data_IF_192552079306
#
_entry.id   IF_192552079306
#
_cell.length_a   1.000
_cell.length_b   1.000
_cell.length_c   1.000
_cell.angle_alpha   90.00
_cell.angle_beta   90.00
_cell.angle_gamma   90.00
#
_symmetry.space_group_name_H-M   'P 1'
#
loop_
_entity.id
_entity.type
_entity.pdbx_description
1 polymer ?
#
# COMPACT_ATOMS: atom_id res chain seq x y z
N UNK A 1 4.03 8.78 -14.90
CA UNK A 1 3.90 8.14 -13.34
C UNK A 1 2.77 8.90 -12.81
N UNK A 2 1.21 8.39 -12.53
CA UNK A 2 0.08 9.16 -12.14
C UNK A 2 -1.10 8.98 -13.46
N UNK A 3 -0.73 10.17 -14.14
CA UNK A 3 -1.66 10.24 -14.72
C UNK A 3 -0.91 10.31 -16.53
N UNK A 4 0.73 9.91 -16.51
CA UNK A 4 1.46 9.17 -18.10
C UNK A 4 1.66 8.16 -17.53
N UNK A 5 1.43 6.79 -18.22
CA UNK A 5 2.05 6.06 -18.20
C UNK A 5 2.76 5.61 -18.91
N UNK A 6 4.16 5.03 -18.73
CA UNK A 6 5.21 4.42 -19.50
C UNK A 6 5.32 3.12 -19.49
N UNK A 7 6.10 2.20 -20.55
CA UNK A 7 6.27 0.97 -20.37
C UNK A 7 7.03 0.42 -19.47
N UNK A 8 8.13 1.30 -19.08
CA UNK A 8 8.95 1.11 -18.30
C UNK A 8 9.28 1.83 -17.75
N UNK A 9 9.93 2.19 -16.13
CA UNK A 9 10.16 3.08 -15.58
C UNK A 9 10.96 3.71 -15.64
N UNK A 10 12.35 3.15 -16.53
CA UNK A 10 13.19 4.23 -16.96
C UNK A 10 12.85 4.88 -17.93
N UNK A 11 12.11 5.12 -18.83
CA UNK A 11 11.18 5.22 -20.39
C UNK A 11 10.65 6.77 -19.63
N UNK A 12 10.53 7.11 -18.12
CA UNK A 12 10.46 8.87 -17.93
C UNK A 12 11.32 9.12 -18.25
N UNK A 13 12.38 8.97 -18.40
CA UNK A 13 13.67 9.84 -18.26
C UNK A 13 14.32 10.23 -20.11
N UNK A 14 13.62 9.03 -21.20
CA UNK A 14 14.12 9.24 -22.12
C UNK A 14 14.13 10.31 -23.02
N UNK A 15 15.29 9.92 -23.97
CA UNK A 15 15.14 11.55 -24.76
C UNK A 15 14.59 10.89 -26.21
N UNK A 16 13.79 9.64 -26.27
CA UNK A 16 13.77 9.44 -27.85
C UNK A 16 12.36 10.04 -27.88
N UNK A 17 12.07 11.07 -29.41
CA UNK A 17 11.45 12.19 -29.58
C UNK A 17 9.85 11.54 -29.55
N UNK A 18 9.70 10.01 -29.87
CA UNK A 18 8.28 9.68 -29.83
C UNK A 18 7.45 9.60 -28.31
N UNK A 19 8.34 9.56 -27.43
CA UNK A 19 7.69 8.86 -25.93
C UNK A 19 8.64 10.28 -25.15
N UNK A 20 9.31 11.26 -25.59
CA UNK A 20 9.98 11.92 -24.83
C UNK A 20 9.06 12.51 -23.72
N UNK A 21 9.34 12.91 -22.68
CA UNK A 21 8.56 13.69 -21.52
C UNK A 21 9.41 14.56 -20.66
N UNK A 22 9.75 15.82 -21.49
CA UNK A 22 10.56 16.43 -20.99
C UNK A 22 10.47 16.89 -19.33
N UNK A 23 9.50 16.92 -18.58
CA UNK A 23 9.44 17.08 -17.20
C UNK A 23 10.23 16.68 -16.09
N UNK A 24 9.91 15.27 -16.45
CA UNK A 24 10.93 14.44 -15.55
C UNK A 24 12.00 14.83 -15.25
N UNK A 25 12.63 14.46 -16.60
CA UNK A 25 14.11 14.96 -16.61
C UNK A 25 14.73 16.49 -15.84
N UNK A 26 13.77 17.41 -16.33
CA UNK A 26 13.53 18.66 -15.48
C UNK A 26 13.93 19.06 -13.87
N UNK A 27 13.15 17.71 -13.51
CA UNK A 27 12.01 17.55 -12.26
C UNK A 27 13.33 16.80 -11.05
N UNK A 28 13.51 16.06 -11.59
CA UNK A 28 14.40 14.82 -10.95
C UNK A 28 15.40 14.26 -12.01
N UNK A 29 16.60 14.09 -11.76
CA UNK A 29 17.56 13.18 -12.58
C UNK A 29 17.46 11.89 -12.32
N UNK A 30 17.25 11.04 -13.38
CA UNK A 30 16.74 9.19 -13.19
C UNK A 30 17.37 8.55 -11.94
N UNK A 31 18.57 8.88 -11.78
CA UNK A 31 19.37 7.86 -10.71
C UNK A 31 19.23 8.21 -9.57
N UNK A 32 18.99 9.82 -9.31
CA UNK A 32 18.75 10.54 -8.04
C UNK A 32 17.44 9.79 -7.63
N UNK A 33 16.35 9.69 -8.86
CA UNK A 33 14.92 9.50 -8.28
C UNK A 33 15.11 7.93 -8.13
N UNK A 34 15.72 6.86 -8.46
CA UNK A 34 15.70 5.53 -8.52
C UNK A 34 16.98 4.94 -7.15
N UNK A 35 17.91 6.15 -6.80
CA UNK A 35 18.55 5.79 -5.78
C UNK A 35 17.84 5.97 -4.41
N UNK A 36 16.36 7.13 -4.28
CA UNK A 36 15.41 7.32 -3.57
C UNK A 36 14.81 6.49 -3.34
N UNK A 37 13.96 5.90 -4.54
CA UNK A 37 13.28 4.41 -4.78
C UNK A 37 13.89 3.11 -3.83
N UNK A 38 14.91 3.46 -4.31
CA UNK A 38 15.77 2.10 -3.35
C UNK A 38 15.97 2.18 -2.02
N UNK A 39 16.24 3.46 -1.27
CA UNK A 39 16.61 3.85 -0.15
C UNK A 39 15.28 4.16 0.62
N UNK A 40 13.82 3.91 0.15
CA UNK A 40 13.06 4.72 0.54
C UNK A 40 12.27 3.71 2.26
N UNK A 41 12.76 4.19 3.40
CA UNK A 41 12.08 3.22 4.18
C UNK A 41 11.80 4.01 5.09
N UNK A 42 10.37 3.09 5.86
CA UNK A 42 9.35 4.04 6.96
C UNK A 42 9.76 3.46 8.45
N UNK A 43 10.47 2.63 8.35
CA UNK A 43 10.69 2.05 9.60
C UNK A 43 12.31 1.64 9.85
N UNK A 44 12.75 1.86 11.52
CA UNK A 44 14.13 1.60 11.62
C UNK A 44 14.06 0.29 12.29
N UNK A 45 15.46 -0.38 11.61
CA UNK A 45 15.43 -1.69 11.37
C UNK A 45 16.10 -2.27 12.87
N UNK A 46 16.79 -1.11 13.30
CA UNK A 46 17.13 -1.43 14.56
C UNK A 46 16.17 -1.73 15.49
N UNK A 47 14.75 -1.59 15.47
CA UNK A 47 13.68 -1.77 16.35
C UNK A 47 13.14 -3.28 15.54
N UNK A 48 13.76 -3.67 15.01
CA UNK A 48 12.77 -4.83 14.92
C UNK A 48 13.33 -6.17 15.81
N UNK A 49 11.76 -6.40 15.96
CA UNK A 49 11.28 -7.83 16.79
C UNK A 49 11.62 -9.39 16.43
N UNK A 50 12.39 -9.84 17.30
CA UNK A 50 12.65 -11.37 16.55
C UNK A 50 10.89 -11.54 16.55
N UNK A 51 11.19 -12.83 14.96
CA UNK A 51 10.36 -13.37 14.83
C UNK A 51 9.76 -14.20 15.62
N UNK A 52 10.39 -14.49 16.47
CA UNK A 52 9.16 -15.68 17.38
C UNK A 52 8.64 -15.03 18.72
N UNK A 53 8.67 -13.23 18.61
CA UNK A 53 8.35 -12.81 19.49
C UNK A 53 7.10 -12.78 19.78
N UNK A 54 5.94 -12.87 20.32
CA UNK A 54 4.42 -12.83 20.72
C UNK A 54 3.90 -11.62 20.03
N UNK A 55 4.63 -10.38 19.91
CA UNK A 55 4.62 -9.03 19.21
C UNK A 55 4.83 -8.75 17.78
N UNK A 56 5.46 -9.66 17.30
CA UNK A 56 5.92 -9.30 15.95
C UNK A 56 4.48 -9.09 15.43
N UNK A 57 4.70 -8.12 14.51
CA UNK A 57 3.82 -7.83 13.36
C UNK A 57 4.70 -7.76 12.34
N UNK A 58 4.08 -8.90 11.09
CA UNK A 58 4.08 -8.89 9.85
C UNK A 58 4.60 -7.51 8.92
N UNK A 59 3.86 -6.75 9.40
CA UNK A 59 3.30 -5.29 8.62
C UNK A 59 4.50 -4.04 9.27
N UNK A 60 5.74 -4.36 10.06
CA UNK A 60 6.10 -3.40 11.13
C UNK A 60 6.60 -1.92 10.05
N UNK A 61 7.26 -2.43 9.34
CA UNK A 61 7.96 -2.02 8.06
C UNK A 61 7.36 -1.11 7.63
N UNK A 62 5.57 -1.08 7.59
CA UNK A 62 4.93 0.40 7.02
C UNK A 62 3.80 0.58 8.29
N UNK A 63 3.65 -0.10 9.47
CA UNK A 63 2.76 0.20 10.42
C UNK A 63 2.96 1.52 10.33
N UNK A 64 3.78 2.31 10.78
CA UNK A 64 3.76 3.51 11.36
C UNK A 64 3.00 4.69 9.80
N UNK A 65 3.43 4.54 8.96
CA UNK A 65 2.75 4.99 7.76
C UNK A 65 0.88 4.53 7.47
N UNK A 66 0.92 3.41 7.55
CA UNK A 66 -0.80 2.66 7.83
C UNK A 66 -1.41 3.29 8.48
N UNK A 67 -1.05 3.17 9.94
CA UNK A 67 -1.92 4.22 10.99
C UNK A 67 -2.16 5.59 11.08
N UNK A 68 -0.80 6.14 10.50
CA UNK A 68 -1.31 7.40 10.32
C UNK A 68 -2.36 7.72 9.21
N UNK A 69 -2.16 7.18 8.22
CA UNK A 69 -3.37 7.10 6.93
C UNK A 69 -4.57 6.79 7.81
N UNK A 70 -5.09 5.58 8.18
CA UNK A 70 -5.80 5.44 9.13
C UNK A 70 -6.31 6.64 10.02
N UNK A 71 -6.15 7.14 10.68
CA UNK A 71 -5.95 8.27 11.23
C UNK A 71 -6.49 9.66 10.85
N UNK A 72 -5.79 9.81 9.88
CA UNK A 72 -6.22 11.30 8.76
C UNK A 72 -7.98 10.68 8.31
N UNK A 73 -7.85 9.64 7.57
CA UNK A 73 -8.68 9.28 7.16
C UNK A 73 -10.67 9.57 8.16
N UNK A 74 -10.22 9.20 9.59
CA UNK A 74 -10.96 9.30 10.39
C UNK A 74 -11.49 10.75 10.95
N UNK A 75 -10.06 11.19 11.39
CA UNK A 75 -10.08 12.66 11.54
C UNK A 75 -10.55 13.48 10.25
N UNK A 76 -10.85 13.36 8.99
CA UNK A 76 -10.69 14.32 8.25
C UNK A 76 -12.54 14.40 7.72
N UNK A 77 -13.05 13.27 7.83
CA UNK A 77 -14.12 12.52 7.16
C UNK A 77 -14.77 11.97 8.34
N UNK A 78 -16.32 12.49 9.07
CA UNK A 78 -17.43 11.77 9.00
C UNK A 78 -18.18 11.19 7.92
N UNK A 79 -18.53 9.70 8.29
CA UNK A 79 -18.96 8.80 7.09
C UNK A 79 -20.24 9.02 7.09
N UNK A 80 -21.29 8.75 6.18
CA UNK A 80 -22.86 8.55 5.88
C UNK A 80 -23.13 7.38 6.78
N UNK A 81 -24.52 7.25 6.65
CA UNK A 81 -25.17 5.89 7.06
C UNK A 81 -24.89 5.00 6.35
N UNK A 82 -24.47 5.38 4.43
CA UNK A 82 -24.49 3.44 3.91
C UNK A 82 -22.97 3.54 4.01
N UNK A 83 -22.41 2.75 4.39
CA UNK A 83 -20.82 1.93 4.52
C UNK A 83 -20.90 0.91 3.43
N UNK A 84 -19.88 0.70 2.94
CA UNK A 84 -19.39 -0.67 2.54
C UNK A 84 -18.04 -1.32 2.80
N UNK A 85 -18.32 -2.55 3.00
CA UNK A 85 -17.09 -3.13 3.31
C UNK A 85 -16.64 -4.24 2.60
N UNK A 86 -15.54 -4.29 1.95
CA UNK A 86 -14.77 -5.21 1.10
C UNK A 86 -13.64 -5.06 0.78
N UNK A 87 -13.10 -6.49 0.27
CA UNK A 87 -11.79 -6.92 0.24
C UNK A 87 -11.39 -6.27 -1.63
N UNK A 88 -9.88 -5.27 -0.91
CA UNK A 88 -9.35 -5.19 -2.10
C UNK A 88 -7.91 -5.75 -2.15
N UNK A 89 -7.61 -6.06 -3.46
CA UNK A 89 -6.03 -7.01 -3.82
C UNK A 89 -5.12 -5.64 -4.46
N UNK A 90 -4.01 -5.73 -4.08
CA UNK A 90 -3.10 -4.75 -4.47
C UNK A 90 -1.87 -5.88 -5.22
N UNK A 91 -2.03 -5.80 -6.52
CA UNK A 91 -0.89 -6.16 -7.60
C UNK A 91 0.48 -6.28 -6.55
N UNK A 92 0.78 -7.40 -6.69
CA UNK A 92 2.18 -7.75 -5.79
C UNK A 92 2.86 -8.80 -6.21
N UNK A 93 4.19 -8.59 -7.23
CA UNK A 93 5.15 -9.66 -7.40
C UNK A 93 6.29 -10.51 -7.25
N UNK A 94 6.52 -9.22 -5.77
CA UNK A 94 7.62 -9.43 -4.60
C UNK A 94 7.38 -11.02 -3.84
N UNK A 95 8.42 -10.92 -3.20
CA UNK A 95 8.37 -11.81 -2.36
C UNK A 95 7.69 -11.47 -0.44
N UNK A 96 7.05 -11.84 -0.38
CA UNK A 96 5.90 -11.34 1.11
C UNK A 96 5.30 -12.72 1.52
N UNK A 97 5.48 -12.59 2.88
CA UNK A 97 5.06 -13.61 3.91
C UNK A 97 3.42 -14.06 3.46
N UNK A 98 2.47 -12.66 3.18
CA UNK A 98 1.45 -12.41 3.72
C UNK A 98 0.73 -12.13 2.30
N UNK A 99 1.29 -12.80 0.88
CA UNK A 99 0.66 -12.76 -0.45
C UNK A 99 -0.20 -13.74 -0.66
N UNK A 100 -1.20 -13.20 -0.89
CA UNK A 100 -2.32 -14.09 -1.21
C UNK A 100 -2.80 -14.58 -2.58
N UNK A 101 -3.18 -15.76 -2.55
CA UNK A 101 -3.91 -16.17 -4.09
C UNK A 101 -5.17 -16.35 -4.05
N UNK A 102 -5.96 -15.45 -5.04
CA UNK A 102 -7.92 -15.27 -4.77
C UNK A 102 -8.06 -15.87 -6.23
N UNK A 103 -8.49 -16.85 -6.73
CA UNK A 103 -8.77 -17.46 -7.87
C UNK A 103 -9.68 -16.42 -8.60
N UNK A 104 -10.71 -16.45 -8.25
CA UNK A 104 -12.02 -15.57 -8.27
C UNK A 104 -12.11 -14.33 -8.99
N UNK A 105 -10.72 -13.37 -8.59
CA UNK A 105 -10.41 -11.83 -9.17
C UNK A 105 -9.55 -11.86 -9.83
N UNK A 106 -9.30 -11.13 -11.23
CA UNK A 106 -9.01 -10.70 -12.52
C UNK A 106 -7.20 -10.41 -11.81
N UNK A 107 -6.60 -10.31 -10.57
CA UNK A 107 -5.59 -9.89 -10.20
C UNK A 107 -5.32 -10.91 -9.21
N UNK A 108 -5.27 -12.33 -9.39
CA UNK A 108 -4.92 -13.43 -8.72
C UNK A 108 -4.39 -13.40 -7.62
N UNK A 109 -2.73 -12.71 -8.08
CA UNK A 109 -1.90 -12.85 -6.84
C UNK A 109 -1.49 -11.58 -6.08
N UNK A 110 -1.58 -11.42 -4.74
CA UNK A 110 -1.64 -10.07 -4.38
C UNK A 110 -1.75 -9.88 -3.09
N UNK A 111 -1.52 -8.39 -2.56
CA UNK A 111 -1.59 -8.41 -1.01
C UNK A 111 -3.00 -8.07 -0.79
N UNK A 112 -3.98 -8.83 0.38
CA UNK A 112 -5.04 -8.40 0.46
C UNK A 112 -5.55 -7.55 1.79
N UNK A 113 -6.28 -6.81 1.45
CA UNK A 113 -6.84 -5.73 2.32
C UNK A 113 -8.12 -5.43 2.24
N UNK A 114 -9.20 -5.31 3.81
CA UNK A 114 -9.79 -4.70 3.64
C UNK A 114 -10.08 -3.49 3.74
N UNK A 115 -11.36 -2.72 3.33
CA UNK A 115 -11.47 -1.22 3.46
C UNK A 115 -12.93 -1.21 3.84
N UNK A 116 -12.87 0.09 4.43
CA UNK A 116 -14.61 0.37 4.58
C UNK A 116 -14.49 1.64 3.92
N UNK A 117 -16.13 1.65 3.05
CA UNK A 117 -15.63 3.05 1.99
C UNK A 117 -17.31 3.48 2.22
N UNK A 118 -17.09 5.23 2.21
CA UNK A 118 -18.44 5.39 2.27
C UNK A 118 -19.08 5.63 1.14
N UNK A 119 -20.55 5.63 0.82
CA UNK A 119 -21.11 5.84 -0.08
C UNK A 119 -20.50 7.15 -1.48
N UNK A 120 -20.01 8.15 -0.70
CA UNK A 120 -19.34 8.91 -1.43
C UNK A 120 -18.15 8.31 -1.68
N UNK A 121 -17.95 7.35 -1.33
CA UNK A 121 -16.34 7.03 -2.01
C UNK A 121 -14.73 7.27 -1.34
N UNK A 122 -15.14 7.72 -0.13
CA UNK A 122 -14.24 7.99 1.25
C UNK A 122 -13.57 6.57 0.94
N UNK A 123 -12.54 6.67 1.87
CA UNK A 123 -11.99 5.14 2.73
C UNK A 123 -12.08 5.60 3.72
N UNK A 124 -12.43 5.20 4.85
CA UNK A 124 -12.84 5.05 6.50
C UNK A 124 -11.97 4.68 7.52
N UNK A 125 -11.50 3.56 6.84
CA UNK A 125 -10.90 2.54 7.30
C UNK A 125 -10.00 1.38 6.52
N UNK A 126 -8.92 1.08 7.00
CA UNK A 126 -8.26 -0.03 5.71
C UNK A 126 -7.63 -1.18 7.29
N UNK A 127 -7.25 -2.29 6.40
CA UNK A 127 -6.27 -3.46 6.86
C UNK A 127 -6.10 -4.54 6.64
N UNK A 128 -4.63 -4.51 6.60
CA UNK A 128 -3.97 -5.26 5.56
C UNK A 128 -4.26 -6.44 6.17
N UNK A 129 -4.81 -8.04 5.34
CA UNK A 129 -4.64 -8.92 5.85
C UNK A 129 -3.26 -9.78 5.99
N UNK A 130 -2.80 -10.54 7.09
CA UNK A 130 -1.46 -10.35 7.36
C UNK A 130 -1.42 -11.95 7.61
N UNK A 131 -2.20 -13.10 7.07
CA UNK A 131 -2.29 -14.42 7.45
C UNK A 131 -3.61 -14.86 8.47
N UNK A 132 -3.28 -16.09 8.90
CA UNK A 132 -4.19 -16.26 9.88
C UNK A 132 -3.47 -15.70 11.64
N UNK A 133 -3.72 -14.76 11.73
CA UNK A 133 -3.10 -14.16 12.80
C UNK A 133 -4.07 -15.22 14.56
N UNK A 134 -3.07 -15.38 14.63
CA UNK A 134 -3.05 -16.34 16.34
C UNK A 134 -3.81 -15.09 17.74
N UNK A 135 -3.73 -14.10 17.17
CA UNK A 135 -3.75 -13.08 18.73
C UNK A 135 -4.53 -11.92 18.60
N UNK A 136 -5.58 -11.84 17.58
CA UNK A 136 -6.14 -10.80 17.31
C UNK A 136 -7.45 -11.08 16.81
N UNK A 137 -8.54 -11.14 17.45
CA UNK A 137 -10.05 -11.33 16.61
C UNK A 137 -9.84 -9.79 15.53
N UNK A 138 -10.60 -10.60 14.68
CA UNK A 138 -10.77 -9.75 13.33
C UNK A 138 -11.88 -8.62 13.53
N UNK A 139 -12.01 -7.75 14.94
CA UNK A 139 -12.50 -6.54 15.64
C UNK A 139 -12.75 -5.67 15.10
N UNK A 140 -13.30 -5.36 13.35
CA UNK A 140 -13.54 -4.30 12.93
C UNK A 140 -15.20 -3.67 13.89
N UNK A 141 -14.97 -2.89 15.08
CA UNK A 141 -15.66 -2.90 15.83
C UNK A 141 -17.02 -1.87 14.55
N UNK A 142 -17.93 -2.03 14.34
CA UNK A 142 -19.06 -1.69 13.99
C UNK A 142 -19.73 -1.25 15.37
N UNK A 143 -19.39 0.19 15.31
CA UNK A 143 -20.80 0.63 16.03
C UNK A 143 -22.02 0.44 15.86
#
# INVERSE_FOLDING_TARGET
>A
MGHIEKNSLQDYWTTDNLIETPIFREVIPRDRFLMILKFLLFSDNSLKESRDSPTYDRLWKMRKVFDSFNRIFKEVYDPTKNLSFDEVIIKFKGRVLFKQYIPKKRKQWGLKMYKIADATGHTYDMRVYLGKDKRKPFNICFL
#
